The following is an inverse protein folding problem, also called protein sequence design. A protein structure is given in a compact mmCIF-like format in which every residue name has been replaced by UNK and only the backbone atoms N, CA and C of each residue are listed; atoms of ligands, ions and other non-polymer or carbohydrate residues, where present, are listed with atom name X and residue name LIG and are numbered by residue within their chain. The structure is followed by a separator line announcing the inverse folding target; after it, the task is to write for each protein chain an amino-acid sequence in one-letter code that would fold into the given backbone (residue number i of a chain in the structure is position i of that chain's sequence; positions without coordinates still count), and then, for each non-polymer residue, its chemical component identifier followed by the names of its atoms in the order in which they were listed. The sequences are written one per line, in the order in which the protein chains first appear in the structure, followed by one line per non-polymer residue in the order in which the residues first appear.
data_IF_030259600616
#
_entry.id   IF_030259600616
#
_cell.length_a   1.000
_cell.length_b   1.000
_cell.length_c   1.000
_cell.angle_alpha   90.00
_cell.angle_beta   90.00
_cell.angle_gamma   90.00
#
_symmetry.space_group_name_H-M   'P 1'
#
loop_
_entity.id
_entity.type
_entity.pdbx_description
1 polymer ?
#
# COMPACT_ATOMS: atom_id res chain seq x y z
N UNK A 1 -27.85 19.26 -4.72
CA UNK A 1 -27.39 19.58 -3.33
C UNK A 1 -27.70 18.31 -2.64
N UNK A 2 -26.74 17.69 -1.95
CA UNK A 2 -27.12 16.61 -0.86
C UNK A 2 -26.43 16.54 0.11
N UNK A 3 -27.14 15.97 1.32
CA UNK A 3 -27.68 15.85 2.74
C UNK A 3 -26.10 15.07 2.85
N UNK A 4 -25.01 14.40 3.58
CA UNK A 4 -24.55 13.78 3.93
C UNK A 4 -24.19 13.49 5.37
N UNK A 5 -24.41 12.30 6.38
CA UNK A 5 -24.02 11.79 7.51
C UNK A 5 -23.73 10.10 7.66
N UNK A 6 -22.44 10.52 8.03
CA UNK A 6 -21.94 9.27 8.47
C UNK A 6 -21.12 9.24 9.51
N UNK A 7 -20.85 7.96 10.16
CA UNK A 7 -19.96 8.39 11.49
C UNK A 7 -18.66 8.25 11.00
N UNK A 8 -17.27 8.28 12.19
CA UNK A 8 -16.15 8.81 12.03
C UNK A 8 -15.48 7.66 11.54
N UNK A 9 -15.68 6.22 11.84
CA UNK A 9 -14.91 5.02 11.21
C UNK A 9 -14.99 4.94 9.64
N UNK A 10 -16.27 5.04 9.54
CA UNK A 10 -16.61 5.02 7.81
C UNK A 10 -16.68 5.64 7.21
N UNK A 11 -16.28 7.55 7.70
CA UNK A 11 -15.89 8.60 7.14
C UNK A 11 -14.07 7.97 6.97
N UNK A 12 -13.22 7.89 7.91
CA UNK A 12 -11.89 7.32 7.75
C UNK A 12 -11.82 6.17 6.41
N UNK A 13 -13.01 5.05 6.68
CA UNK A 13 -12.62 4.71 5.54
C UNK A 13 -12.71 4.95 4.01
N UNK A 14 -13.74 6.23 3.76
CA UNK A 14 -14.09 7.04 2.50
C UNK A 14 -12.76 7.84 2.32
N UNK A 15 -12.21 8.34 3.15
CA UNK A 15 -11.12 9.12 2.95
C UNK A 15 -9.46 8.31 2.28
N UNK A 16 -10.06 7.03 2.92
CA UNK A 16 -8.60 6.14 2.39
C UNK A 16 -9.01 5.38 1.06
N UNK A 17 -10.17 5.44 0.69
CA UNK A 17 -10.34 5.06 -0.90
C UNK A 17 -10.53 6.53 -1.77
N UNK A 18 -10.85 7.46 -1.25
CA UNK A 18 -11.00 8.66 -2.14
C UNK A 18 -9.58 9.40 -2.30
N UNK A 19 -9.07 9.63 -0.96
CA UNK A 19 -7.63 10.40 -1.27
C UNK A 19 -6.56 9.84 -2.13
N UNK A 20 -6.90 8.49 -2.61
CA UNK A 20 -5.58 7.70 -3.58
C UNK A 20 -5.71 8.08 -4.67
N UNK A 21 -4.16 8.47 -5.10
CA UNK A 21 -4.23 8.63 -6.26
C UNK A 21 -4.72 8.00 -7.49
N UNK A 22 -5.86 6.77 -7.57
CA UNK A 22 -6.18 6.18 -8.91
C UNK A 22 -7.67 6.23 -8.57
N UNK A 23 -8.12 7.16 -7.37
CA UNK A 23 -9.45 7.79 -7.10
C UNK A 23 -9.89 8.91 -8.53
N UNK A 24 -10.50 9.24 -8.97
CA UNK A 24 -10.98 10.57 -9.66
C UNK A 24 -10.62 11.74 -9.93
N UNK A 25 -10.72 12.93 -10.13
CA UNK A 25 -9.60 14.05 -9.41
C UNK A 25 -11.00 14.65 -8.97
N UNK A 26 -11.83 15.03 -9.18
CA UNK A 26 -12.88 15.56 -8.69
C UNK A 26 -13.06 15.33 -7.36
N UNK A 27 -13.86 14.04 -7.19
CA UNK A 27 -14.12 13.23 -5.50
C UNK A 27 -12.47 13.41 -4.79
N UNK A 28 -11.33 13.01 -5.31
CA UNK A 28 -10.19 13.32 -4.26
C UNK A 28 -9.67 14.82 -3.89
N UNK A 29 -9.68 15.63 -4.21
CA UNK A 29 -10.19 16.85 -4.41
C UNK A 29 -11.44 17.37 -3.13
N UNK A 30 -12.78 16.81 -3.51
CA UNK A 30 -13.71 16.68 -2.26
C UNK A 30 -13.10 16.26 -0.81
N UNK A 31 -12.71 15.14 -0.91
CA UNK A 31 -11.80 14.15 0.19
C UNK A 31 -11.02 14.81 0.87
N UNK A 32 -9.90 15.07 -0.03
CA UNK A 32 -8.41 15.92 0.46
C UNK A 32 -9.16 17.22 1.49
N UNK A 33 -10.07 18.23 1.05
CA UNK A 33 -10.84 18.68 2.12
C UNK A 33 -10.95 18.29 3.06
N UNK A 34 -12.20 17.80 2.84
CA UNK A 34 -12.69 16.92 4.41
C UNK A 34 -11.25 15.96 5.04
N UNK A 35 -10.43 15.39 4.73
CA UNK A 35 -9.60 15.06 5.28
C UNK A 35 -8.56 15.93 6.22
N UNK A 36 -8.43 16.77 5.12
CA UNK A 36 -6.77 17.66 5.96
C UNK A 36 -7.47 18.86 6.36
N UNK A 37 -8.64 19.81 6.07
CA UNK A 37 -9.12 20.70 6.32
C UNK A 37 -10.41 20.27 7.67
N UNK A 38 -10.93 19.24 7.98
CA UNK A 38 -12.21 19.08 8.59
C UNK A 38 -11.70 18.36 9.87
N UNK A 39 -11.14 16.61 9.48
CA UNK A 39 -11.17 15.83 10.41
C UNK A 39 -9.66 16.06 10.92
N UNK A 40 -8.74 16.80 9.94
CA UNK A 40 -7.59 16.65 10.83
C UNK A 40 -7.54 17.87 12.21
N UNK A 41 -8.37 18.77 11.95
CA UNK A 41 -8.63 20.12 13.00
C UNK A 41 -10.31 19.48 13.94
N UNK A 42 -10.64 18.55 13.73
CA UNK A 42 -12.16 17.93 15.02
C UNK A 42 -11.40 16.76 15.74
N UNK A 43 -10.82 16.06 14.56
CA UNK A 43 -9.65 14.85 15.66
C UNK A 43 -8.86 14.70 15.40
N UNK A 44 -7.31 15.59 15.78
CA UNK A 44 -6.46 15.65 15.64
C UNK A 44 -5.28 14.33 15.81
N UNK A 45 -5.50 13.48 17.34
CA UNK A 45 -4.92 11.94 17.22
C UNK A 45 -5.45 10.98 16.48
N UNK A 46 -6.73 11.16 16.32
CA UNK A 46 -7.35 10.07 15.43
C UNK A 46 -6.94 10.37 13.90
N UNK A 47 -6.57 11.52 13.48
CA UNK A 47 -6.06 11.68 12.04
C UNK A 47 -4.19 11.20 11.87
N UNK A 48 -3.90 11.66 12.58
CA UNK A 48 -2.52 11.45 13.14
C UNK A 48 -2.69 9.43 12.83
N UNK A 49 -3.10 8.65 13.69
CA UNK A 49 -2.99 7.29 13.46
C UNK A 49 -3.76 6.92 12.40
N UNK A 50 -4.86 7.75 11.79
CA UNK A 50 -5.23 7.35 10.87
C UNK A 50 -3.76 7.16 9.48
N UNK A 51 -3.74 8.07 9.70
CA UNK A 51 -2.38 8.71 8.69
C UNK A 51 -1.23 7.69 8.39
N UNK A 52 -0.63 7.20 9.67
CA UNK A 52 0.39 6.59 10.01
C UNK A 52 0.11 4.88 9.94
N UNK A 53 -0.95 4.70 10.48
CA UNK A 53 -1.03 3.24 10.12
C UNK A 53 -2.37 2.67 9.32
N UNK A 54 -2.90 3.58 8.33
CA UNK A 54 -3.58 3.42 7.45
C UNK A 54 -3.06 3.95 6.16
N UNK A 55 -3.57 5.35 6.25
CA UNK A 55 -3.24 5.91 4.85
C UNK A 55 -1.72 5.61 3.95
N UNK A 56 -0.59 5.99 4.48
CA UNK A 56 0.70 5.65 4.49
C UNK A 56 1.48 4.35 4.70
N UNK A 57 0.69 4.06 5.29
CA UNK A 57 1.01 2.19 5.68
C UNK A 57 1.47 1.48 4.09
N UNK A 58 2.57 1.22 4.52
CA UNK A 58 2.77 -0.53 3.48
C UNK A 58 2.11 -1.60 3.90
N UNK A 59 1.46 -2.11 3.18
CA UNK A 59 0.68 -3.55 3.14
C UNK A 59 1.84 -4.64 2.66
N UNK A 60 1.98 -5.49 3.29
CA UNK A 60 2.58 -6.82 2.98
C UNK A 60 1.50 -7.77 2.69
N UNK A 61 1.33 -8.48 1.42
CA UNK A 61 0.80 -9.69 1.69
C UNK A 61 1.53 -11.20 2.11
N UNK A 62 0.57 -12.15 2.40
CA UNK A 62 1.81 -13.60 3.07
C UNK A 62 2.75 -13.59 2.31
N UNK A 63 2.61 -13.89 0.73
CA UNK A 63 4.08 -14.22 0.43
C UNK A 63 5.11 -12.98 0.56
N UNK A 64 4.96 -11.86 0.19
CA UNK A 64 5.91 -10.82 0.47
C UNK A 64 6.32 -10.69 1.41
N UNK A 65 5.54 -10.93 2.44
CA UNK A 65 5.86 -11.45 3.90
C UNK A 65 7.24 -12.63 4.17
N UNK A 66 6.98 -13.43 3.67
CA UNK A 66 7.66 -14.49 3.74
C UNK A 66 9.01 -13.95 2.57
N UNK A 67 8.87 -13.76 1.58
CA UNK A 67 9.88 -13.44 0.27
C UNK A 67 11.24 -12.30 1.27
N UNK A 68 10.19 -11.16 1.81
CA UNK A 68 11.12 -10.32 3.04
C UNK A 68 12.00 -10.76 4.05
N UNK A 69 11.79 -12.15 5.00
CA UNK A 69 12.25 -12.74 5.46
C UNK A 69 13.66 -13.44 4.61
N UNK A 70 13.49 -13.84 3.68
CA UNK A 70 14.67 -14.06 2.99
C UNK A 70 15.50 -13.48 2.74
N UNK A 71 15.16 -12.31 2.05
CA UNK A 71 15.63 -10.90 1.68
C UNK A 71 16.85 -10.60 3.01
N UNK A 72 16.05 -10.50 3.75
CA UNK A 72 16.67 -10.07 5.05
C UNK A 72 17.40 -10.75 5.76
N UNK A 73 17.67 -12.29 5.51
CA UNK A 73 18.38 -13.31 5.55
C UNK A 73 19.72 -13.24 5.06
N UNK A 74 19.63 -12.26 3.37
CA UNK A 74 20.43 -12.39 2.50
C UNK A 74 20.57 -13.74 1.83
N UNK A 75 19.69 -14.95 1.86
CA UNK A 75 20.01 -15.65 1.39
C UNK A 75 20.01 -16.04 -0.49
N UNK A 76 20.59 -15.42 -0.63
CA UNK A 76 20.42 -15.18 -2.25
C UNK A 76 20.30 -16.17 -3.25
N UNK A 77 20.19 -17.38 -2.76
CA UNK A 77 20.12 -19.04 -3.48
C UNK A 77 18.33 -19.04 -3.44
N UNK A 78 18.23 -18.82 -1.69
CA UNK A 78 16.89 -19.24 -1.38
C UNK A 78 15.88 -18.44 -2.13
N UNK A 79 16.54 -17.13 -1.92
CA UNK A 79 15.22 -16.09 -2.52
C UNK A 79 15.01 -16.32 -4.33
N UNK A 80 15.94 -17.30 -5.04
CA UNK A 80 15.73 -17.04 -6.45
C UNK A 80 14.95 -18.72 -6.43
N UNK A 81 15.10 -19.77 -5.42
CA UNK A 81 14.72 -20.71 -5.91
C UNK A 81 13.23 -20.24 -5.21
N UNK A 82 12.40 -19.03 -4.13
CA UNK A 82 10.94 -19.47 -4.00
C UNK A 82 10.66 -18.44 -5.12
N UNK A 83 11.12 -17.24 -5.68
CA UNK A 83 10.75 -16.48 -7.26
C UNK A 83 10.30 -17.44 -7.80
N UNK A 84 11.07 -18.59 -8.17
CA UNK A 84 10.49 -19.61 -9.44
C UNK A 84 9.34 -20.46 -8.87
N UNK A 85 9.50 -21.10 -7.95
CA UNK A 85 8.26 -22.09 -7.04
C UNK A 85 6.66 -21.21 -7.18
N UNK A 86 7.11 -20.12 -6.67
CA UNK A 86 5.98 -19.03 -6.80
C UNK A 86 5.57 -18.59 -8.03
N UNK A 87 6.11 -18.94 -8.88
CA UNK A 87 6.07 -18.19 -10.63
C UNK A 87 6.08 -16.63 -11.01
N UNK A 88 6.91 -15.85 -9.62
CA UNK A 88 6.92 -14.65 -9.86
C UNK A 88 7.71 -14.14 -10.68
N UNK A 89 9.17 -15.24 -11.05
CA UNK A 89 9.69 -15.25 -12.42
C UNK A 89 8.94 -16.05 -13.47
N UNK A 90 8.91 -16.19 -14.67
CA UNK A 90 9.04 -16.98 -15.53
C UNK A 90 9.73 -17.60 -15.96
N UNK A 91 10.22 -18.69 -15.63
CA UNK A 91 11.25 -19.77 -16.22
C UNK A 91 11.62 -19.48 -17.49
N UNK A 92 10.44 -19.38 -18.66
CA UNK A 92 10.47 -19.32 -20.38
C UNK A 92 11.31 -18.06 -20.39
N UNK A 93 10.92 -16.95 -20.25
CA UNK A 93 11.17 -15.71 -20.61
C UNK A 93 11.80 -14.73 -19.69
N UNK A 94 12.17 -15.47 -18.57
CA UNK A 94 12.12 -14.13 -17.47
C UNK A 94 11.23 -13.03 -16.66
N UNK A 95 10.21 -12.86 -17.64
CA UNK A 95 9.32 -12.24 -17.17
C UNK A 95 8.82 -12.03 -15.86
N UNK A 96 8.61 -11.26 -14.82
CA UNK A 96 7.84 -11.19 -13.71
C UNK A 96 6.75 -10.91 -13.80
N UNK A 97 5.54 -11.75 -12.95
CA UNK A 97 4.53 -11.32 -12.39
C UNK A 97 3.76 -10.13 -12.50
N UNK A 98 2.70 -9.83 -11.97
CA UNK A 98 2.08 -8.50 -11.55
C UNK A 98 2.44 -8.11 -10.09
N UNK A 99 2.07 -9.35 -9.31
CA UNK A 99 2.60 -9.01 -8.13
C UNK A 99 4.58 -9.20 -7.23
N UNK A 100 5.33 -9.68 -8.55
CA UNK A 100 6.56 -9.48 -8.14
C UNK A 100 7.00 -7.96 -8.47
N UNK A 101 6.18 -7.65 -9.40
CA UNK A 101 6.37 -5.90 -9.67
C UNK A 101 5.75 -5.16 -8.89
N UNK A 102 4.78 -5.23 -8.58
CA UNK A 102 4.01 -4.79 -6.88
C UNK A 102 5.31 -4.68 -6.05
N UNK A 103 5.79 -5.56 -5.24
CA UNK A 103 6.32 -5.24 -4.47
C UNK A 103 8.10 -5.56 -5.06
N UNK A 104 8.28 -5.10 -5.99
CA UNK A 104 9.51 -4.11 -6.82
C UNK A 104 9.48 -2.48 -5.92
N UNK A 105 8.13 -2.22 -6.19
CA UNK A 105 7.81 -0.90 -5.97
C UNK A 105 7.94 -0.68 -4.25
N UNK A 106 7.54 -1.76 -4.16
CA UNK A 106 7.60 -1.56 -2.15
C UNK A 106 9.16 -1.56 -2.08
N UNK A 107 9.98 -2.59 -2.34
CA UNK A 107 11.52 -2.61 -1.82
C UNK A 107 12.01 -1.64 -2.78
N UNK A 108 11.72 -0.84 -3.29
CA UNK A 108 12.98 0.44 -3.59
C UNK A 108 12.31 1.27 -2.70
N UNK A 109 11.10 1.40 -1.89
CA UNK A 109 10.74 2.28 -1.47
C UNK A 109 11.50 1.99 0.26
N UNK A 110 12.40 1.22 0.74
CA UNK A 110 13.22 0.55 0.99
C UNK A 110 14.34 0.46 0.98
N UNK A 111 14.63 0.84 -0.04
CA UNK A 111 15.89 0.90 -0.90
C UNK A 111 16.58 -0.44 -0.67
N UNK A 112 15.51 -1.42 -1.32
CA UNK A 112 16.08 -2.88 -1.37
C UNK A 112 16.09 -3.25 -2.53
N UNK A 113 16.25 -4.42 -3.62
CA UNK A 113 16.60 -4.72 -5.06
C UNK A 113 16.02 -6.25 -4.63
N UNK A 114 15.03 -6.89 -5.27
CA UNK A 114 15.13 -7.94 -5.70
C UNK A 114 16.49 -8.28 -6.84
N UNK A 115 17.28 -9.53 -6.71
CA UNK A 115 18.64 -10.30 -7.18
C UNK A 115 17.89 -10.85 -8.37
#
# INVERSE_FOLDING_TARGET
EAYWSIDLHNLLHFLMLRMDSHAQTEIRQYATVIGEEIVARWVPFVWEAFRDYRLNAMRLSGPETELMRLLIAQDQPAVKEWLKEHGWVSLKDGKKSREAKELEVKLETLGLRLP
#
